data_IF_630537387369
#
_entry.id   IF_630537387369
#
_cell.length_a   1.000
_cell.length_b   1.000
_cell.length_c   1.000
_cell.angle_alpha   90.00
_cell.angle_beta   90.00
_cell.angle_gamma   90.00
#
_symmetry.space_group_name_H-M   'P 1'
#
loop_
_entity.id
_entity.type
_entity.pdbx_description
1 polymer ?
#
# COMPACT_ATOMS: atom_id res chain seq x y z
N UNK A 1 -38.67 0.08 -8.32
CA UNK A 1 -37.65 1.45 -7.99
C UNK A 1 -37.25 2.38 -8.34
N UNK A 2 -37.35 2.49 -10.08
CA UNK A 2 -36.79 3.41 -11.04
C UNK A 2 -38.37 4.40 -11.12
N UNK A 3 -39.44 4.06 -10.70
CA UNK A 3 -40.86 4.66 -10.82
C UNK A 3 -41.63 5.39 -9.61
N UNK A 4 -40.74 5.06 -8.30
CA UNK A 4 -40.89 5.49 -7.26
C UNK A 4 -40.27 6.76 -7.06
N UNK A 5 -38.75 6.31 -6.80
CA UNK A 5 -37.73 7.62 -6.63
C UNK A 5 -36.51 7.63 -7.77
N UNK A 6 -36.94 8.76 -8.45
CA UNK A 6 -36.19 9.48 -9.71
C UNK A 6 -34.87 9.65 -9.41
N UNK A 7 -34.94 10.57 -8.41
CA UNK A 7 -34.34 11.31 -8.00
C UNK A 7 -32.96 10.86 -6.96
N UNK A 8 -33.19 9.78 -6.23
CA UNK A 8 -32.68 8.56 -5.31
C UNK A 8 -31.83 7.88 -6.30
N UNK A 9 -32.51 7.39 -7.75
CA UNK A 9 -31.77 6.35 -8.52
C UNK A 9 -30.70 7.67 -9.19
N UNK A 10 -30.93 8.62 -9.68
CA UNK A 10 -30.14 9.89 -10.26
C UNK A 10 -28.90 9.91 -9.28
N UNK A 11 -29.14 10.49 -7.91
CA UNK A 11 -28.17 10.60 -6.86
C UNK A 11 -27.29 9.51 -6.54
N UNK A 12 -27.84 7.72 -6.72
CA UNK A 12 -27.19 6.42 -6.51
C UNK A 12 -26.38 6.08 -7.81
N UNK A 13 -26.74 6.44 -9.25
CA UNK A 13 -25.66 6.87 -10.50
C UNK A 13 -24.44 7.80 -10.26
N UNK A 14 -24.56 9.08 -9.52
CA UNK A 14 -23.80 9.84 -9.58
C UNK A 14 -22.68 9.68 -8.60
N UNK A 15 -23.19 8.57 -7.80
CA UNK A 15 -22.24 7.69 -6.37
C UNK A 15 -21.58 6.43 -7.44
N UNK A 16 -21.64 6.74 -8.70
CA UNK A 16 -20.92 5.45 -8.92
C UNK A 16 -19.61 5.81 -9.40
N UNK A 17 -18.72 5.02 -8.29
CA UNK A 17 -16.76 5.33 -8.94
C UNK A 17 -16.27 4.67 -9.82
N UNK A 18 -16.35 6.24 -11.20
CA UNK A 18 -15.74 5.68 -12.26
C UNK A 18 -14.41 5.58 -12.02
N UNK A 19 -14.51 4.36 -12.04
CA UNK A 19 -13.02 3.40 -12.11
C UNK A 19 -11.91 3.79 -12.87
N UNK A 20 -11.21 4.15 -13.13
CA UNK A 20 -9.75 4.73 -14.49
C UNK A 20 -9.42 3.37 -14.68
N UNK A 21 -9.16 3.81 -15.78
CA UNK A 21 -8.23 2.18 -16.43
C UNK A 21 -6.51 2.91 -15.75
N UNK A 22 -6.24 1.41 -15.28
CA UNK A 22 -4.54 2.06 -14.74
C UNK A 22 -3.58 1.28 -15.81
N UNK A 23 -3.14 1.75 -16.49
CA UNK A 23 -2.07 1.02 -17.55
C UNK A 23 -0.76 1.91 -16.82
N UNK A 24 0.15 0.16 -16.37
CA UNK A 24 1.76 0.63 -16.62
C UNK A 24 2.41 -0.50 -17.12
N UNK A 25 3.48 0.48 -18.48
CA UNK A 25 3.72 -0.81 -19.46
C UNK A 25 5.09 -1.27 -19.24
N UNK A 26 5.58 -1.57 -17.86
CA UNK A 26 6.54 -2.17 -17.31
C UNK A 26 6.36 -2.24 -16.11
N UNK A 27 7.54 -3.67 -16.06
CA UNK A 27 7.65 -3.91 -14.24
C UNK A 27 8.74 -3.27 -14.11
N UNK A 28 8.81 -2.92 -12.61
CA UNK A 28 9.73 -1.70 -12.12
C UNK A 28 9.08 0.37 -12.68
N UNK A 29 8.56 0.31 -13.73
CA UNK A 29 8.20 1.57 -14.16
C UNK A 29 8.04 2.80 -13.14
N UNK A 30 6.52 1.70 -12.35
CA UNK A 30 6.30 2.86 -11.18
C UNK A 30 6.44 1.90 -9.67
N UNK A 31 6.55 2.58 -8.45
CA UNK A 31 6.06 1.67 -7.27
C UNK A 31 5.47 3.19 -6.66
N UNK A 32 3.98 2.41 -6.15
CA UNK A 32 3.30 3.26 -5.19
C UNK A 32 3.10 2.88 -3.56
N UNK A 33 3.52 4.40 -3.34
CA UNK A 33 3.66 4.36 -1.72
C UNK A 33 2.46 4.43 -0.79
N UNK A 34 2.11 3.76 0.05
CA UNK A 34 1.14 4.65 1.34
C UNK A 34 1.17 3.63 2.74
N UNK A 35 0.54 4.45 3.53
CA UNK A 35 0.26 4.47 4.85
C UNK A 35 -1.18 3.89 5.02
N UNK A 36 -1.06 2.49 5.99
CA UNK A 36 -2.61 2.17 6.23
C UNK A 36 -2.63 2.38 7.80
N UNK A 37 -3.65 3.01 8.46
CA UNK A 37 -3.96 3.80 9.47
C UNK A 37 -4.74 2.84 10.29
N UNK A 38 -5.71 1.57 9.48
CA UNK A 38 -6.82 1.17 10.26
C UNK A 38 -6.37 0.72 11.99
N UNK A 39 -5.22 0.20 11.88
CA UNK A 39 -4.96 -0.41 13.17
C UNK A 39 -3.91 1.01 13.94
N UNK A 40 -3.87 1.78 13.61
CA UNK A 40 -3.73 3.03 14.39
C UNK A 40 -3.90 3.68 15.39
N UNK A 41 -5.29 3.42 15.89
CA UNK A 41 -5.57 3.59 17.42
C UNK A 41 -5.25 2.64 18.34
N UNK A 42 -4.69 1.34 18.06
CA UNK A 42 -4.29 0.69 18.86
C UNK A 42 -2.49 0.51 19.12
N UNK A 43 -1.90 1.70 18.41
CA UNK A 43 -0.56 1.65 18.50
C UNK A 43 0.14 1.18 16.99
N UNK A 44 -0.58 0.95 16.16
CA UNK A 44 0.13 -0.07 15.40
C UNK A 44 -0.21 0.62 13.57
N UNK A 45 0.68 1.14 13.49
CA UNK A 45 0.89 1.81 11.90
C UNK A 45 1.80 1.14 10.47
N UNK A 46 0.24 0.58 9.42
CA UNK A 46 0.87 0.11 8.61
C UNK A 46 1.43 0.79 7.29
N UNK A 47 2.65 0.32 6.81
CA UNK A 47 3.11 0.89 5.51
C UNK A 47 3.59 -0.11 4.40
N UNK A 48 2.77 0.47 2.95
CA UNK A 48 3.77 -0.25 2.32
C UNK A 48 3.89 0.50 1.04
N UNK A 49 4.07 -0.83 -0.01
CA UNK A 49 4.76 -0.54 -1.14
C UNK A 49 3.94 -1.29 -2.15
N UNK A 50 3.52 -1.26 -3.38
CA UNK A 50 3.35 -2.16 -4.77
C UNK A 50 4.05 -1.53 -5.40
N UNK A 51 3.90 -2.70 -6.59
CA UNK A 51 4.79 -2.21 -7.91
C UNK A 51 3.46 -1.98 -8.71
N UNK A 52 3.63 -1.39 -9.41
CA UNK A 52 2.62 -0.49 -10.43
C UNK A 52 1.76 -1.82 -11.81
N UNK A 53 2.44 -2.41 -12.23
CA UNK A 53 2.41 -3.28 -13.23
C UNK A 53 1.34 -4.57 -12.61
N UNK A 54 2.40 -5.28 -12.01
CA UNK A 54 2.23 -6.40 -11.35
C UNK A 54 1.37 -6.80 -10.31
N UNK A 55 1.46 -5.28 -9.25
CA UNK A 55 0.64 -5.16 -8.15
C UNK A 55 1.32 -6.38 -6.96
N UNK A 56 2.85 -6.76 -7.24
CA UNK A 56 3.65 -7.32 -6.35
C UNK A 56 3.99 -6.39 -4.90
N UNK A 57 3.76 -6.91 -3.52
CA UNK A 57 3.47 -5.91 -2.56
C UNK A 57 5.55 -6.02 -2.56
N UNK A 58 6.09 -4.97 -2.64
CA UNK A 58 7.15 -5.19 -2.06
C UNK A 58 7.73 -4.71 -0.87
N UNK A 59 6.95 -4.39 -0.15
CA UNK A 59 7.24 -4.40 1.81
C UNK A 59 6.06 -3.95 2.23
N UNK A 60 5.55 -4.48 3.17
CA UNK A 60 4.54 -4.49 4.03
C UNK A 60 5.23 -4.54 5.36
N UNK A 61 5.29 -3.62 6.49
CA UNK A 61 5.65 -3.08 7.46
C UNK A 61 5.16 -2.23 8.50
N UNK A 62 4.69 -3.09 9.45
CA UNK A 62 4.11 -2.71 11.03
C UNK A 62 5.16 -1.75 11.59
N UNK A 63 4.60 -0.42 12.48
CA UNK A 63 5.51 0.97 13.13
C UNK A 63 4.55 1.45 13.98
N UNK A 64 5.06 2.31 14.44
CA UNK A 64 4.40 3.20 15.90
C UNK A 64 3.63 3.81 15.14
N UNK A 65 4.22 4.78 13.83
CA UNK A 65 4.07 5.74 12.97
C UNK A 65 4.31 5.66 11.93
N UNK A 66 3.71 6.16 11.16
CA UNK A 66 3.83 6.07 9.54
C UNK A 66 4.48 7.42 9.56
N UNK A 67 4.75 8.23 10.21
CA UNK A 67 5.36 9.88 10.01
C UNK A 67 6.75 9.96 10.32
N UNK A 68 7.49 8.73 10.47
CA UNK A 68 8.87 9.10 10.47
C UNK A 68 9.25 9.15 9.37
N UNK A 69 9.87 9.82 8.00
CA UNK A 69 10.66 9.78 7.01
C UNK A 69 12.38 8.76 7.62
N UNK A 70 13.03 8.74 8.14
CA UNK A 70 13.75 7.74 8.02
C UNK A 70 13.42 6.39 8.02
N UNK A 71 12.48 6.02 8.53
CA UNK A 71 12.29 4.59 8.40
C UNK A 71 11.66 4.09 7.06
N UNK A 72 10.59 5.36 6.50
CA UNK A 72 10.38 5.26 5.45
C UNK A 72 11.18 4.96 4.21
N UNK A 73 12.62 5.90 4.35
CA UNK A 73 13.23 5.53 3.59
C UNK A 73 14.55 4.63 3.49
N UNK A 74 14.66 4.21 4.78
CA UNK A 74 15.29 2.69 5.14
C UNK A 74 14.04 1.52 4.48
N UNK A 75 13.12 1.41 4.19
CA UNK A 75 12.49 -0.03 3.66
C UNK A 75 12.56 0.58 2.13
N UNK A 76 12.40 1.78 1.85
CA UNK A 76 13.02 1.99 0.46
C UNK A 76 14.33 1.53 -0.29
N UNK A 77 15.39 1.73 0.51
CA UNK A 77 16.58 1.81 0.26
C UNK A 77 16.83 -0.08 0.30
N UNK A 78 16.24 -0.16 1.42
CA UNK A 78 16.61 -1.88 1.42
C UNK A 78 15.93 -2.80 0.17
N UNK A 79 14.89 -2.09 -0.15
CA UNK A 79 13.87 -2.85 -1.36
C UNK A 79 14.70 -2.18 -2.85
N UNK A 80 14.77 -1.18 -3.01
CA UNK A 80 16.19 -1.15 -3.85
C UNK A 80 17.26 -2.13 -4.05
N UNK A 81 17.74 -2.15 -2.77
CA UNK A 81 19.21 -3.53 -2.52
C UNK A 81 18.47 -4.30 -2.98
N UNK A 82 17.87 -4.73 -2.43
CA UNK A 82 17.18 -6.33 -3.04
C UNK A 82 16.78 -6.55 -4.49
N UNK A 83 15.96 -5.47 -5.12
CA UNK A 83 15.57 -5.46 -5.98
C UNK A 83 16.54 -5.02 -7.23
N UNK A 84 18.10 -4.50 -7.08
CA UNK A 84 18.88 -3.89 -7.80
C UNK A 84 18.81 -3.00 -8.54
N UNK A 85 17.64 -2.33 -8.04
CA UNK A 85 17.71 -1.37 -8.97
C UNK A 85 16.00 -0.56 -8.28
N UNK A 86 16.24 0.74 -8.44
CA UNK A 86 15.33 1.75 -8.21
C UNK A 86 14.23 1.54 -9.03
N UNK A 87 12.81 2.20 -9.07
CA UNK A 87 11.28 2.24 -9.69
C UNK A 87 11.94 3.05 -10.99
N UNK A 88 11.33 3.46 -12.04
CA UNK A 88 11.82 4.85 -13.04
C UNK A 88 10.81 5.79 -12.19
N UNK A 89 9.72 5.67 -11.65
CA UNK A 89 8.88 6.29 -10.97
C UNK A 89 8.65 5.86 -9.36
N UNK A 90 8.37 6.40 -8.58
CA UNK A 90 7.89 6.64 -7.60
C UNK A 90 6.78 7.61 -7.08
N UNK A 91 5.89 6.95 -6.94
CA UNK A 91 4.27 7.58 -6.57
C UNK A 91 4.15 7.37 -5.20
N UNK A 92 3.90 8.77 -4.34
CA UNK A 92 3.65 9.10 -2.58
C UNK A 92 2.26 9.86 -2.54
N UNK A 93 1.41 10.20 -1.88
CA UNK A 93 0.87 10.90 -1.25
C UNK A 93 1.59 12.22 -1.00
N UNK A 94 0.73 13.05 -0.63
CA UNK A 94 1.68 14.57 -0.05
C UNK A 94 1.61 14.12 1.72
N UNK A 95 2.96 14.10 2.07
CA UNK A 95 3.29 13.89 3.63
C UNK A 95 4.44 14.33 3.70
N UNK A 96 5.03 14.67 5.40
CA UNK A 96 6.04 15.55 5.65
C UNK A 96 7.13 13.60 5.40
N UNK A 97 6.32 12.44 5.29
CA UNK A 97 7.34 11.40 6.04
C UNK A 97 7.63 10.91 4.40
N UNK A 98 7.40 11.34 3.89
CA UNK A 98 7.91 10.57 1.89
C UNK A 98 9.01 11.89 1.36
N UNK A 99 9.19 13.06 2.25
CA UNK A 99 10.10 14.13 2.01
C UNK A 99 11.58 13.00 1.52
N UNK A 100 12.35 12.85 2.53
CA UNK A 100 13.93 11.79 2.58
C UNK A 100 13.52 11.03 0.93
N UNK A 101 12.99 10.12 1.56
CA UNK A 101 12.47 9.09 -0.14
C UNK A 101 12.22 9.59 -1.37
N UNK A 102 11.59 10.90 -1.42
CA UNK A 102 11.65 11.38 -2.89
C UNK A 102 12.76 12.20 -3.39
N UNK A 103 13.59 12.76 -2.19
CA UNK A 103 15.03 12.95 -3.07
C UNK A 103 15.63 11.79 -2.92
N UNK A 104 16.25 10.80 -2.27
CA UNK A 104 16.75 9.31 -2.69
C UNK A 104 16.07 8.96 -3.76
N UNK A 105 14.70 8.79 -4.32
CA UNK A 105 14.23 8.91 -5.54
C UNK A 105 15.01 9.64 -6.72
N UNK A 106 14.86 10.73 -6.86
CA UNK A 106 15.17 12.08 -7.72
C UNK A 106 17.03 11.68 -7.86
N UNK A 107 17.70 11.59 -6.81
CA UNK A 107 18.94 11.40 -6.47
C UNK A 107 19.34 10.12 -7.35
N UNK A 108 18.89 8.72 -6.64
CA UNK A 108 19.13 7.57 -7.66
C UNK A 108 18.70 7.63 -9.40
N UNK A 109 18.08 8.36 -9.93
CA UNK A 109 17.83 8.34 -11.07
C UNK A 109 18.45 9.95 -11.80
N UNK A 110 19.42 10.42 -10.86
CA UNK A 110 19.99 11.61 -11.89
C UNK A 110 20.52 11.34 -13.06
N UNK A 111 21.44 10.41 -13.30
CA UNK A 111 21.76 9.85 -14.47
C UNK A 111 21.14 9.14 -15.46
N UNK A 112 19.58 9.09 -15.11
CA UNK A 112 18.69 8.21 -15.99
C UNK A 112 18.69 9.20 -17.39
N UNK A 113 18.51 8.41 -18.38
CA UNK A 113 18.28 8.85 -20.21
C UNK A 113 16.90 8.95 -20.34
N UNK A 114 16.37 8.56 -19.26
CA UNK A 114 14.55 8.71 -20.04
C UNK A 114 14.02 9.91 -19.64
N UNK A 115 12.72 10.27 -20.00
CA UNK A 115 11.86 11.55 -19.75
C UNK A 115 11.24 11.50 -18.55
N UNK A 116 11.93 10.28 -17.27
CA UNK A 116 11.44 10.57 -15.88
C UNK A 116 12.63 11.11 -14.96
N UNK A 117 13.86 11.25 -15.73
CA UNK A 117 15.16 11.19 -14.91
C UNK A 117 15.05 12.39 -13.75
N UNK A 118 15.89 12.50 -12.68
CA UNK A 118 16.23 13.57 -11.96
C UNK A 118 15.05 13.70 -10.79
N UNK A 119 14.80 14.78 -11.20
CA UNK A 119 13.49 15.81 -10.37
C UNK A 119 11.96 15.54 -10.74
N UNK A 120 11.69 14.53 -11.39
CA UNK A 120 10.73 13.68 -12.41
C UNK A 120 10.42 11.94 -12.10
N UNK A 121 11.54 11.74 -11.06
CA UNK A 121 11.64 10.58 -11.01
C UNK A 121 10.64 10.08 -9.73
N UNK A 122 10.45 11.18 -8.92
CA UNK A 122 9.05 11.16 -7.57
C UNK A 122 7.92 11.92 -8.39
N UNK A 123 6.99 11.54 -8.45
CA UNK A 123 5.71 12.09 -8.06
C UNK A 123 4.78 12.45 -6.89
N UNK A 124 3.96 13.82 -6.27
CA UNK A 124 2.99 13.50 -5.51
C UNK A 124 2.11 13.54 -6.05
N UNK A 125 1.28 12.60 -5.62
CA UNK A 125 -0.48 11.92 -6.19
C UNK A 125 -1.51 12.30 -4.92
N UNK A 126 -2.93 12.16 -5.59
CA UNK A 126 -3.84 12.51 -4.76
C UNK A 126 -4.37 10.73 -4.67
N UNK A 127 -4.74 10.44 -3.40
CA UNK A 127 -5.42 9.21 -3.26
C UNK A 127 -6.26 8.50 -4.36
N UNK A 128 -7.16 9.00 -5.24
CA UNK A 128 -7.83 8.96 -6.27
C UNK A 128 -6.85 8.31 -7.53
N UNK A 129 -5.52 8.72 -7.20
CA UNK A 129 -4.21 8.44 -8.18
C UNK A 129 -3.43 6.93 -7.88
N UNK A 130 -3.39 6.77 -6.81
CA UNK A 130 -2.86 5.52 -6.24
C UNK A 130 -3.74 4.34 -5.52
N UNK A 131 -4.53 4.14 -6.98
CA UNK A 131 -5.66 3.26 -6.69
C UNK A 131 -4.96 2.09 -6.26
N UNK A 132 -3.94 1.59 -7.06
CA UNK A 132 -3.73 -0.02 -6.82
C UNK A 132 -3.37 -0.47 -5.47
N UNK A 133 -2.50 0.56 -4.47
CA UNK A 133 -2.62 0.63 -3.04
C UNK A 133 -3.76 0.45 -2.32
N UNK A 134 -4.84 1.86 -2.39
CA UNK A 134 -5.60 1.59 -2.07
C UNK A 134 -6.85 0.55 -2.32
N UNK A 135 -6.66 -0.19 -3.70
CA UNK A 135 -7.19 -1.31 -3.59
C UNK A 135 -6.69 -2.39 -2.56
N UNK A 136 -5.27 -2.50 -2.58
CA UNK A 136 -4.84 -3.32 -1.65
C UNK A 136 -4.89 -3.13 -0.56
N UNK A 137 -5.49 -1.90 0.09
CA UNK A 137 -5.78 -1.55 1.55
C UNK A 137 -7.23 -2.29 1.98
N UNK A 138 -8.18 -2.34 0.92
CA UNK A 138 -9.29 -2.35 0.85
C UNK A 138 -9.19 -4.15 0.92
N UNK A 139 -9.01 -5.01 0.00
CA UNK A 139 -8.77 -6.21 0.11
C UNK A 139 -7.84 -6.83 1.57
N UNK A 140 -6.91 -6.13 2.08
CA UNK A 140 -6.38 -6.29 2.86
C UNK A 140 -7.06 -6.19 4.57
N UNK A 141 -7.97 -5.05 4.60
CA UNK A 141 -8.86 -4.57 5.32
C UNK A 141 -10.27 -6.05 5.48
N UNK A 142 -10.74 -6.02 4.33
CA UNK A 142 -11.56 -7.54 4.39
C UNK A 142 -11.01 -8.69 5.13
N UNK A 143 -9.89 -9.32 4.44
CA UNK A 143 -8.76 -10.51 5.10
C UNK A 143 -8.41 -10.33 6.71
N UNK A 144 -7.74 -9.50 6.98
CA UNK A 144 -6.87 -9.58 8.16
C UNK A 144 -6.84 -8.31 9.21
N UNK A 145 -7.29 -7.00 8.81
CA UNK A 145 -7.34 -5.97 9.91
C UNK A 145 -8.10 -6.09 10.67
N UNK A 146 -9.39 -6.04 9.74
CA UNK A 146 -10.89 -6.53 10.63
C UNK A 146 -10.38 -7.42 11.93
N UNK A 147 -9.86 -8.94 11.85
CA UNK A 147 -9.74 -9.65 12.69
C UNK A 147 -8.47 -8.89 13.66
N UNK A 148 -8.04 -7.79 13.15
CA UNK A 148 -6.94 -7.38 14.22
C UNK A 148 -7.81 -6.55 15.19
N UNK A 149 -8.46 -5.68 14.46
CA UNK A 149 -9.05 -4.65 15.08
C UNK A 149 -10.42 -5.34 15.90
N UNK A 150 -10.92 -6.46 15.54
CA UNK A 150 -12.02 -7.30 16.66
C UNK A 150 -10.98 -7.72 17.51
N UNK A 151 -10.32 -8.19 17.30
CA UNK A 151 -9.67 -8.84 18.34
C UNK A 151 -8.56 -8.11 19.74
N UNK A 152 -8.80 -6.47 19.25
CA UNK A 152 -8.10 -5.64 20.16
C UNK A 152 -9.60 -5.29 21.25
N UNK A 153 -10.51 -5.08 20.21
CA UNK A 153 -11.67 -4.34 21.27
C UNK A 153 -11.80 -5.62 21.93
N UNK A 154 -12.48 -6.74 21.81
CA UNK A 154 -12.36 -7.74 22.81
C UNK A 154 -10.97 -7.51 24.33
N UNK A 155 -10.19 -6.73 23.67
CA UNK A 155 -9.56 -6.68 25.19
C UNK A 155 -9.86 -5.28 25.95
N UNK A 156 -10.49 -4.39 24.67
CA UNK A 156 -10.78 -3.03 25.58
C UNK A 156 -12.50 -3.07 26.07
N UNK A 157 -13.21 -3.71 25.40
CA UNK A 157 -14.47 -4.72 26.23
C UNK A 157 -14.49 -5.21 27.33
N UNK A 158 -13.36 -6.27 27.58
CA UNK A 158 -13.13 -6.87 29.01
C UNK A 158 -12.42 -5.88 29.95
N UNK A 159 -11.93 -4.90 29.79
CA UNK A 159 -10.98 -4.08 30.89
C UNK A 159 -9.61 -4.47 30.92
N UNK A 160 -9.64 -5.82 29.92
CA UNK A 160 -8.31 -5.77 29.97
C UNK A 160 -6.82 -5.06 29.31
N UNK A 161 -7.44 -3.90 28.39
CA UNK A 161 -6.61 -2.75 27.87
C UNK A 161 -7.19 -1.45 28.08
N UNK A 162 -6.26 -0.49 28.68
CA UNK A 162 -6.92 0.65 28.48
C UNK A 162 -5.90 1.90 27.42
N UNK A 163 -6.00 1.94 26.17
CA UNK A 163 -5.50 3.19 25.48
C UNK A 163 -5.22 4.09 25.76
N UNK A 164 -5.71 4.63 26.84
CA UNK A 164 -5.09 5.94 27.56
C UNK A 164 -3.95 5.69 28.30
N UNK A 165 -3.69 4.71 29.10
CA UNK A 165 -2.67 4.24 29.70
C UNK A 165 -1.34 4.18 28.41
N UNK A 166 -0.25 4.79 28.98
CA UNK A 166 0.86 4.60 28.43
C UNK A 166 1.54 2.82 28.22
N UNK A 167 1.62 2.43 29.67
CA UNK A 167 2.18 1.11 29.59
C UNK A 167 1.29 0.21 29.00
N UNK A 168 -0.03 0.26 28.96
CA UNK A 168 -0.66 -0.37 28.37
C UNK A 168 -0.35 -0.56 26.90
N UNK A 169 -0.24 0.50 26.45
CA UNK A 169 -0.14 1.40 24.93
C UNK A 169 1.15 0.01 24.64
N UNK A 170 2.37 -0.21 24.65
CA UNK A 170 3.39 0.10 25.22
C UNK A 170 3.75 -1.60 25.33
N UNK A 171 2.87 -2.05 26.24
CA UNK A 171 2.94 -3.44 26.80
C UNK A 171 2.33 -4.36 25.33
N UNK A 172 1.31 -4.10 25.01
CA UNK A 172 0.31 -4.18 23.58
C UNK A 172 1.27 -4.44 22.19
N UNK A 173 2.28 -3.12 22.43
CA UNK A 173 3.28 -3.12 21.17
C UNK A 173 4.34 -4.69 21.34
N UNK A 174 4.89 -4.31 22.30
CA UNK A 174 5.59 -5.23 22.79
C UNK A 174 5.34 -6.63 22.34
N UNK A 175 4.13 -7.70 22.80
CA UNK A 175 3.36 -8.03 23.11
C UNK A 175 3.17 -8.79 21.17
N UNK A 176 2.11 -7.89 20.89
CA UNK A 176 1.79 -7.94 18.98
C UNK A 176 2.41 -7.71 18.09
N UNK A 177 3.63 -6.10 17.74
CA UNK A 177 4.03 -6.18 17.34
C UNK A 177 4.96 -6.71 15.85
N UNK A 178 5.75 -7.70 16.54
CA UNK A 178 5.82 -8.99 16.12
C UNK A 178 5.53 -9.82 15.42
N UNK A 179 4.02 -10.87 16.29
CA UNK A 179 3.23 -10.69 16.07
C UNK A 179 2.62 -10.50 14.43
N UNK A 180 2.16 -9.13 14.67
CA UNK A 180 1.76 -8.55 13.68
C UNK A 180 2.08 -8.46 12.26
N UNK A 181 3.44 -8.18 12.33
CA UNK A 181 4.53 -8.31 11.34
C UNK A 181 4.66 -9.91 10.69
N UNK A 182 4.92 -11.03 11.48
CA UNK A 182 4.84 -12.04 10.85
C UNK A 182 3.59 -12.45 10.26
N UNK A 183 2.37 -11.92 10.79
CA UNK A 183 0.89 -11.90 9.90
C UNK A 183 1.11 -11.25 8.23
N UNK A 184 1.48 -10.18 8.39
CA UNK A 184 1.89 -8.89 7.37
C UNK A 184 2.59 -9.75 6.23
N UNK A 185 3.87 -10.65 7.01
CA UNK A 185 4.56 -11.54 5.79
C UNK A 185 3.90 -12.57 5.37
N UNK A 186 3.08 -13.24 6.10
CA UNK A 186 2.41 -14.34 5.12
C UNK A 186 1.05 -13.98 4.12
N UNK A 187 1.03 -12.72 4.66
CA UNK A 187 0.30 -12.11 3.89
C UNK A 187 0.48 -11.65 2.63
N UNK A 188 1.64 -10.92 2.83
CA UNK A 188 2.61 -10.36 1.22
C UNK A 188 2.92 -11.59 0.36
N UNK A 189 3.37 -12.73 1.18
CA UNK A 189 3.53 -14.15 0.69
C UNK A 189 2.35 -14.54 -0.43
N UNK A 190 1.17 -14.79 0.29
CA UNK A 190 0.27 -15.63 -0.30
C UNK A 190 -0.67 -14.12 -1.11
N UNK A 191 -0.01 -12.96 -1.04
CA UNK A 191 -0.30 -11.86 -1.99
C UNK A 191 -0.18 -12.13 -3.27
N UNK A 192 1.50 -11.89 -3.24
CA UNK A 192 2.24 -12.24 -4.10
C UNK A 192 2.02 -13.62 -5.32
N UNK A 193 1.87 -15.00 -4.53
CA UNK A 193 2.13 -15.77 -5.42
C UNK A 193 0.35 -16.15 -5.63
N UNK A 194 -0.41 -15.27 -5.38
CA UNK A 194 -1.72 -16.05 -5.94
C UNK A 194 -1.90 -15.49 -7.02
N UNK A 195 -3.08 -15.84 -7.89
CA UNK A 195 -3.48 -15.51 -9.27
C UNK A 195 -4.52 -14.37 -9.53
N UNK A 196 -3.70 -12.78 -9.73
CA UNK A 196 -5.21 -12.63 -10.00
C UNK A 196 -5.93 -12.74 -11.16
N UNK A 197 -6.92 -12.67 -11.10
CA UNK A 197 -7.84 -12.56 -12.40
C UNK A 197 -8.24 -11.61 -13.68
N UNK A 198 -7.96 -11.54 -14.47
CA UNK A 198 -8.29 -10.55 -15.37
C UNK A 198 -9.67 -10.13 -15.27
N UNK A 199 -9.69 -8.42 -15.06
CA UNK A 199 -10.74 -7.40 -15.16
C UNK A 199 -10.76 -7.07 -15.91
N UNK A 200 -12.23 -6.62 -16.18
CA UNK A 200 -12.75 -5.45 -17.65
C UNK A 200 -12.03 -3.93 -17.27
N UNK A 201 -10.96 -4.12 -16.37
CA UNK A 201 -10.84 -2.45 -15.80
C UNK A 201 -9.19 -2.51 -16.18
N UNK A 202 -9.04 -3.38 -17.24
CA UNK A 202 -7.53 -3.31 -17.83
C UNK A 202 -6.37 -4.05 -16.79
N UNK A 203 -6.64 -4.55 -16.44
CA UNK A 203 -5.64 -5.41 -14.85
C UNK A 203 -4.58 -6.45 -15.80
N UNK A 204 -3.48 -6.56 -15.67
CA UNK A 204 -2.92 -7.23 -16.56
C UNK A 204 -3.34 -8.99 -15.66
N UNK A 205 -3.73 -9.93 -16.05
CA UNK A 205 -3.84 -11.52 -15.32
C UNK A 205 -2.74 -12.23 -14.87
N UNK A 206 -2.36 -12.51 -13.78
CA UNK A 206 -0.81 -13.31 -13.39
C UNK A 206 -0.96 -13.22 -12.05
N UNK A 207 0.42 -14.32 -11.48
CA UNK A 207 0.78 -14.12 -10.28
C UNK A 207 1.13 -12.85 -10.33
N UNK A 208 1.25 -12.47 -9.01
CA UNK A 208 2.04 -10.69 -8.57
C UNK A 208 3.93 -11.37 -9.41
N UNK A 209 3.92 -12.26 -8.16
CA UNK A 209 5.63 -12.49 -8.25
C UNK A 209 5.71 -12.67 -9.58
N UNK A 210 5.32 -13.70 -10.70
CA UNK A 210 5.45 -13.66 -12.29
C UNK A 210 5.32 -12.85 -13.14
N UNK A 211 4.59 -12.29 -12.80
CA UNK A 211 4.39 -10.91 -13.42
C UNK A 211 5.52 -9.78 -13.30
N UNK A 212 6.16 -9.88 -12.22
CA UNK A 212 7.06 -8.89 -11.72
C UNK A 212 8.66 -9.29 -12.05
N UNK A 213 8.72 -10.87 -11.71
CA UNK A 213 9.68 -11.55 -12.71
C UNK A 213 10.36 -11.64 -14.05
N UNK A 214 9.03 -12.06 -14.53
CA UNK A 214 8.45 -12.49 -16.11
C UNK A 214 7.77 -11.13 -16.75
N UNK A 215 8.37 -10.02 -17.16
CA UNK A 215 7.24 -9.08 -17.52
C UNK A 215 7.04 -9.04 -18.74
N UNK A 216 8.13 -9.79 -19.86
CA UNK A 216 8.24 -10.64 -20.71
C UNK A 216 6.84 -11.08 -21.35
N UNK A 217 5.82 -12.06 -20.72
CA UNK A 217 5.38 -13.23 -20.33
C UNK A 217 4.31 -12.05 -20.39
N UNK A 218 3.89 -11.33 -20.19
CA UNK A 218 2.51 -10.79 -19.45
C UNK A 218 2.31 -9.20 -19.89
N UNK A 219 3.32 -8.56 -21.05
CA UNK A 219 2.93 -7.42 -21.66
C UNK A 219 2.96 -7.30 -23.08
#
# INVERSE_FOLDING_TARGET
MREFDPRGVEQRKHGHLHRRMYVSPGANLCWLINGCDKLKPFGFSIHGCVNGLSQRIIWLEVQHSNKNPRLIARYFLRSVKGAHGCPVRLYTERGTENGILAVMQCYLRTEGLDEYAASKAHKYVKSTRNQQIESYWSHFRRQRSSWWIDFFNDFLESDILDLTDEIHTKTLWFCFADLLQDDLDKVKDYWNSHRIRKSKYATVSGAPDMMYFLPEEFG
#
